data_IF_980100685312
#
_entry.id   IF_980100685312
#
_cell.length_a   1.000
_cell.length_b   1.000
_cell.length_c   1.000
_cell.angle_alpha   90.00
_cell.angle_beta   90.00
_cell.angle_gamma   90.00
#
_symmetry.space_group_name_H-M   'P 1'
#
loop_
_entity.id
_entity.type
_entity.pdbx_description
1 polymer ?
#
# COMPACT_ATOMS: atom_id res chain seq x y z
N UNK A 1 26.82 17.00 -5.89
CA UNK A 1 25.94 15.38 -5.52
C UNK A 1 25.91 15.06 -3.57
N UNK A 2 24.72 14.82 -2.84
CA UNK A 2 25.18 14.81 -1.42
C UNK A 2 26.08 13.28 -1.58
N UNK A 3 27.15 12.56 -0.72
CA UNK A 3 27.73 11.51 -0.69
C UNK A 3 26.89 10.21 -0.82
N UNK A 4 27.16 9.44 -1.26
CA UNK A 4 26.23 7.86 -1.19
C UNK A 4 27.42 6.95 0.27
N UNK A 5 26.21 7.51 1.35
CA UNK A 5 27.01 6.60 2.36
C UNK A 5 26.92 5.47 2.38
N UNK A 6 28.34 4.86 2.97
CA UNK A 6 28.04 3.02 2.72
C UNK A 6 27.30 2.64 4.13
N UNK A 7 26.65 0.96 3.34
CA UNK A 7 25.93 0.97 4.70
C UNK A 7 26.91 0.43 6.70
N UNK A 8 28.15 0.34 6.11
CA UNK A 8 28.86 0.33 7.49
C UNK A 8 29.37 1.65 7.68
N UNK A 9 28.89 2.96 7.24
CA UNK A 9 28.58 4.28 8.05
C UNK A 9 27.46 4.48 8.74
N UNK A 10 26.53 3.51 7.65
CA UNK A 10 24.92 3.67 8.87
C UNK A 10 25.02 2.73 10.55
N UNK A 11 25.75 1.42 10.93
CA UNK A 11 25.82 0.92 11.59
C UNK A 11 26.42 1.11 12.18
N UNK A 12 28.17 1.94 11.90
CA UNK A 12 28.94 2.44 13.28
C UNK A 12 29.00 3.43 13.71
N UNK A 13 27.29 4.16 13.10
CA UNK A 13 27.19 5.72 13.55
C UNK A 13 27.02 6.24 14.66
N UNK A 14 28.21 7.44 15.22
CA UNK A 14 27.56 7.92 16.70
C UNK A 14 26.31 8.64 16.71
N UNK A 15 25.66 8.70 15.06
CA UNK A 15 24.28 9.14 15.30
C UNK A 15 23.29 8.60 16.10
N UNK A 16 23.21 7.46 16.60
CA UNK A 16 22.13 6.78 17.43
C UNK A 16 21.56 7.53 18.34
N UNK A 17 22.30 8.47 19.17
CA UNK A 17 21.89 9.60 19.95
C UNK A 17 21.10 10.55 19.56
N UNK A 18 21.60 11.00 18.83
CA UNK A 18 21.18 12.11 17.55
C UNK A 18 19.62 11.58 16.80
N UNK A 19 19.45 10.38 16.08
CA UNK A 19 18.38 9.79 15.73
C UNK A 19 17.34 9.88 16.79
N UNK A 20 17.65 9.04 17.80
CA UNK A 20 16.76 9.08 18.95
C UNK A 20 16.12 10.35 19.65
N UNK A 21 17.22 10.88 19.68
CA UNK A 21 16.41 12.38 20.16
C UNK A 21 15.52 13.03 18.57
N UNK A 22 15.89 12.60 17.49
CA UNK A 22 14.99 13.21 16.22
C UNK A 22 13.78 12.52 16.42
N UNK A 23 13.78 10.84 16.67
CA UNK A 23 12.52 9.89 16.89
C UNK A 23 12.08 10.79 17.62
N UNK A 24 12.37 11.04 19.17
CA UNK A 24 11.09 11.44 20.88
C UNK A 24 10.62 12.45 20.46
N UNK A 25 11.24 13.84 19.27
CA UNK A 25 10.55 15.22 19.40
C UNK A 25 9.63 14.77 18.12
N UNK A 26 10.12 14.24 17.58
CA UNK A 26 8.87 13.65 16.13
C UNK A 26 7.58 13.02 16.73
N UNK A 27 6.88 12.41 17.80
CA UNK A 27 6.35 11.91 18.23
C UNK A 27 5.25 12.32 18.16
N UNK A 28 5.09 13.79 18.72
CA UNK A 28 3.80 14.57 18.53
C UNK A 28 3.05 14.79 17.08
N UNK A 29 4.20 14.32 15.65
CA UNK A 29 3.46 15.06 14.33
C UNK A 29 3.05 13.79 14.03
N UNK A 30 2.54 12.76 14.68
CA UNK A 30 1.40 11.45 14.27
C UNK A 30 0.06 12.10 13.94
N UNK A 31 -0.39 12.26 12.81
CA UNK A 31 -1.82 12.24 12.10
C UNK A 31 -1.95 11.21 12.41
N UNK A 32 -2.80 10.60 13.06
CA UNK A 32 -3.89 9.59 14.01
C UNK A 32 -4.97 9.69 13.69
N UNK A 33 -5.62 10.61 13.77
CA UNK A 33 -7.23 10.86 13.46
C UNK A 33 -7.67 12.10 12.57
N UNK A 34 -8.22 12.22 11.74
CA UNK A 34 -9.19 13.37 11.04
C UNK A 34 -10.17 13.75 11.08
N UNK A 35 -10.68 14.91 11.42
CA UNK A 35 -12.73 15.05 11.92
C UNK A 35 -12.78 16.46 10.80
N UNK A 36 -12.49 15.97 9.50
CA UNK A 36 -13.04 17.06 9.02
C UNK A 36 -14.40 17.10 8.02
N UNK A 37 -15.38 16.55 8.56
CA UNK A 37 -16.77 16.55 8.73
C UNK A 37 -17.08 18.04 9.33
N UNK A 38 -16.75 18.40 10.23
CA UNK A 38 -16.82 19.23 11.03
C UNK A 38 -16.64 20.69 10.23
N UNK A 39 -15.36 20.75 9.52
CA UNK A 39 -14.53 21.56 9.22
C UNK A 39 -14.28 22.09 8.02
N UNK A 40 -14.66 21.15 7.32
CA UNK A 40 -15.10 21.18 5.72
C UNK A 40 -16.08 20.96 5.47
N UNK A 41 -17.11 22.44 4.45
CA UNK A 41 -17.98 22.29 3.62
C UNK A 41 -18.38 21.33 2.85
N UNK A 42 -19.17 20.47 2.65
CA UNK A 42 -19.26 19.44 1.46
C UNK A 42 -18.85 18.41 1.67
N UNK A 43 -18.36 17.72 2.93
CA UNK A 43 -18.35 16.42 3.46
C UNK A 43 -19.38 15.89 3.83
N UNK A 44 -20.04 14.79 3.03
CA UNK A 44 -21.07 14.29 3.05
C UNK A 44 -20.69 13.16 4.53
N UNK A 45 -19.62 12.67 4.47
CA UNK A 45 -19.47 10.71 5.44
C UNK A 45 -17.97 10.95 5.56
N UNK A 46 -17.40 9.73 6.48
CA UNK A 46 -16.44 9.71 6.67
C UNK A 46 -16.33 8.73 7.04
N UNK A 47 -15.30 7.35 6.66
CA UNK A 47 -14.76 6.37 6.61
C UNK A 47 -13.66 6.21 7.16
N UNK A 48 -13.20 5.47 8.16
CA UNK A 48 -12.01 5.13 8.63
C UNK A 48 -11.44 3.50 8.15
N UNK A 49 -10.67 3.75 7.55
CA UNK A 49 -9.65 2.39 7.23
C UNK A 49 -8.59 2.22 8.31
N UNK A 50 -8.02 0.93 8.01
CA UNK A 50 -6.81 0.48 8.45
C UNK A 50 -5.87 1.92 8.50
N UNK A 51 -5.40 2.51 7.32
CA UNK A 51 -4.36 3.62 7.14
C UNK A 51 -4.99 4.90 6.72
N UNK A 52 -6.11 4.85 6.67
CA UNK A 52 -6.62 5.92 5.14
C UNK A 52 -8.16 6.45 6.05
N UNK A 53 -8.15 7.72 5.91
CA UNK A 53 -9.37 8.20 6.34
C UNK A 53 -10.03 8.52 4.61
N UNK A 54 -11.25 8.43 4.77
CA UNK A 54 -11.85 8.95 3.28
C UNK A 54 -13.09 9.66 3.46
N UNK A 55 -12.91 10.64 2.48
CA UNK A 55 -13.96 11.33 2.82
C UNK A 55 -15.19 11.78 1.38
N UNK A 56 -16.49 11.49 1.49
CA UNK A 56 -17.14 12.03 0.64
C UNK A 56 -17.43 13.46 0.09
N UNK A 57 -17.26 13.79 -1.17
CA UNK A 57 -17.13 14.77 -1.30
C UNK A 57 -18.10 15.01 -2.48
N UNK A 58 -19.42 13.98 -3.06
CA UNK A 58 -19.87 13.93 -3.94
C UNK A 58 -19.31 13.31 -5.20
N UNK A 59 -19.02 14.30 -6.41
CA UNK A 59 -18.30 13.43 -6.99
C UNK A 59 -16.81 13.03 -6.99
N UNK A 60 -16.04 13.70 -5.86
CA UNK A 60 -15.12 13.29 -5.70
C UNK A 60 -14.62 12.28 -4.31
N UNK A 61 -13.57 11.80 -4.09
CA UNK A 61 -13.38 11.43 -2.67
C UNK A 61 -12.32 11.99 -2.19
N UNK A 62 -12.31 12.38 -1.01
CA UNK A 62 -10.76 13.34 -0.27
C UNK A 62 -9.99 12.08 0.49
N UNK A 63 -9.31 11.57 0.12
CA UNK A 63 -8.53 10.34 0.46
C UNK A 63 -7.24 11.29 1.74
N UNK A 64 -7.34 10.58 2.95
CA UNK A 64 -6.30 10.71 3.23
C UNK A 64 -5.84 10.06 4.21
N UNK A 65 -4.32 9.69 4.17
CA UNK A 65 -3.03 8.62 4.24
C UNK A 65 -2.81 9.49 5.62
N UNK A 66 -2.98 8.61 6.93
CA UNK A 66 -2.27 8.85 7.91
C UNK A 66 -1.31 8.10 8.28
N UNK A 67 -0.47 8.27 9.78
CA UNK A 67 0.34 7.70 10.35
C UNK A 67 -0.18 6.27 10.92
N UNK A 68 -1.21 5.91 10.82
CA UNK A 68 -1.33 4.64 11.64
C UNK A 68 -0.99 3.26 10.68
N UNK A 69 -0.23 2.35 11.70
CA UNK A 69 0.25 0.98 11.17
C UNK A 69 -0.44 0.13 11.71
N UNK A 70 -1.17 -0.54 10.59
CA UNK A 70 -1.17 -1.91 11.11
C UNK A 70 -0.62 -3.41 10.70
N UNK A 71 -0.64 -4.12 11.34
CA UNK A 71 -0.12 -5.53 10.77
C UNK A 71 -0.85 -6.85 11.67
N UNK A 72 -1.27 -7.95 11.23
CA UNK A 72 -2.18 -8.90 11.39
C UNK A 72 -3.76 -8.25 11.73
N UNK A 73 -3.93 -7.53 10.91
CA UNK A 73 -5.02 -6.76 11.29
C UNK A 73 -5.58 -5.94 12.33
N UNK A 74 -4.35 -6.23 12.63
CA UNK A 74 -4.43 -5.13 14.42
C UNK A 74 -3.57 -3.70 14.19
N UNK A 75 -4.40 -2.61 14.30
CA UNK A 75 -3.20 -0.83 14.50
C UNK A 75 -2.62 -0.92 15.72
N UNK A 76 -1.30 -1.17 15.67
CA UNK A 76 -0.36 -1.64 16.26
C UNK A 76 0.41 0.06 17.36
N UNK A 77 0.19 0.95 16.03
CA UNK A 77 0.86 2.51 16.05
C UNK A 77 1.09 3.27 15.04
N UNK A 78 0.72 4.52 15.33
CA UNK A 78 2.16 5.56 14.07
C UNK A 78 2.87 5.96 14.13
N UNK A 79 3.28 5.48 13.50
CA UNK A 79 4.38 5.95 12.76
C UNK A 79 4.47 7.71 12.33
N UNK A 80 5.22 8.77 12.91
CA UNK A 80 5.42 9.89 12.71
C UNK A 80 5.92 9.75 10.95
N UNK A 81 4.99 10.85 9.73
CA UNK A 81 5.31 11.10 8.51
C UNK A 81 5.19 10.24 7.57
N UNK A 82 4.71 8.64 8.24
CA UNK A 82 4.44 7.68 7.42
C UNK A 82 3.17 8.19 6.32
N UNK A 83 2.47 8.72 6.58
CA UNK A 83 1.02 8.95 5.58
C UNK A 83 1.33 10.01 4.62
N UNK A 84 2.48 10.92 5.38
CA UNK A 84 3.38 11.62 3.68
C UNK A 84 3.94 10.70 2.89
N UNK A 85 5.05 10.22 3.46
CA UNK A 85 5.72 9.05 2.45
C UNK A 85 5.07 8.25 1.64
N UNK A 86 4.08 7.69 2.54
CA UNK A 86 3.10 6.88 1.60
C UNK A 86 2.40 7.43 0.25
N UNK A 87 1.46 8.72 0.69
CA UNK A 87 0.98 9.44 -0.08
C UNK A 87 1.70 10.05 -1.32
N UNK A 88 2.82 10.69 -1.32
CA UNK A 88 4.06 11.50 -1.84
C UNK A 88 4.89 9.49 -2.85
N UNK A 89 5.01 8.84 -2.14
CA UNK A 89 4.98 7.85 -3.10
C UNK A 89 4.04 7.08 -4.01
N UNK A 90 2.73 7.22 -3.97
CA UNK A 90 1.92 6.62 -4.69
C UNK A 90 1.53 8.01 -5.64
N UNK A 91 1.34 8.91 -5.27
CA UNK A 91 1.47 10.17 -6.04
C UNK A 91 2.40 9.93 -7.52
N UNK A 92 3.89 9.57 -6.79
CA UNK A 92 5.20 9.80 -7.98
C UNK A 92 5.00 8.15 -9.24
N UNK A 93 4.16 7.18 -8.14
CA UNK A 93 3.86 6.24 -8.75
C UNK A 93 2.68 6.53 -10.24
N UNK A 94 1.32 6.94 -9.79
CA UNK A 94 0.57 7.36 -10.39
C UNK A 94 0.97 8.29 -11.36
N UNK A 95 1.96 9.59 -10.94
CA UNK A 95 2.17 10.36 -12.24
C UNK A 95 3.28 9.81 -12.90
N UNK A 96 4.50 8.65 -13.04
CA UNK A 96 5.09 8.03 -13.82
C UNK A 96 4.45 6.58 -14.57
N UNK A 97 2.72 6.34 -14.33
CA UNK A 97 2.34 5.36 -14.88
C UNK A 97 1.22 5.98 -15.51
N UNK A 98 0.86 7.53 -15.52
CA UNK A 98 0.27 8.40 -16.47
C UNK A 98 0.52 7.74 -17.76
N UNK A 99 0.98 7.68 -18.71
CA UNK A 99 1.12 7.23 -19.93
C UNK A 99 0.86 5.78 -20.30
N UNK A 100 0.60 5.30 -19.30
CA UNK A 100 -0.09 3.59 -19.27
C UNK A 100 -1.62 3.57 -19.24
N UNK A 101 -2.09 3.95 -18.08
CA UNK A 101 -3.41 4.42 -18.20
C UNK A 101 -3.73 5.59 -17.23
N UNK A 102 -4.80 6.10 -17.56
CA UNK A 102 -5.24 7.38 -16.85
C UNK A 102 -5.69 6.96 -15.22
N UNK A 103 -5.62 7.84 -14.42
CA UNK A 103 -6.28 7.43 -12.88
C UNK A 103 -6.93 8.56 -12.35
N UNK A 104 -7.22 8.02 -10.87
CA UNK A 104 -8.54 9.46 -10.42
C UNK A 104 -8.08 10.27 -10.05
N UNK A 105 -6.80 10.65 -10.17
CA UNK A 105 -5.96 11.68 -8.98
C UNK A 105 -6.51 13.18 -9.92
N UNK A 106 -6.88 13.98 -9.07
CA UNK A 106 -7.42 15.55 -9.40
C UNK A 106 -6.58 16.29 -8.99
N UNK A 107 -6.12 16.40 -7.44
CA UNK A 107 -5.25 16.94 -6.91
C UNK A 107 -4.47 16.59 -6.00
N UNK A 108 -3.39 17.37 -5.24
CA UNK A 108 -3.01 16.30 -3.94
C UNK A 108 -2.77 17.69 -3.16
N UNK A 109 -3.69 18.90 -2.39
CA UNK A 109 -3.53 19.87 -1.62
C UNK A 109 -2.71 20.32 -0.52
N UNK A 110 -2.39 18.65 0.25
CA UNK A 110 -1.39 18.69 1.49
C UNK A 110 -1.13 17.22 0.84
N UNK A 111 0.47 17.01 1.94
CA UNK A 111 1.36 15.80 1.92
C UNK A 111 0.84 14.55 2.47
N UNK A 112 -0.49 14.39 2.67
CA UNK A 112 -0.93 13.51 3.51
C UNK A 112 -2.73 13.06 2.42
N UNK A 113 -2.88 14.37 1.72
CA UNK A 113 -4.20 14.39 1.08
C UNK A 113 -4.42 14.25 -0.50
N UNK A 114 -4.87 13.15 -0.93
CA UNK A 114 -4.79 13.23 -2.46
C UNK A 114 -6.95 13.46 -2.55
N UNK A 115 -7.09 14.26 -3.49
CA UNK A 115 -8.79 14.52 -4.62
C UNK A 115 -8.27 13.74 -5.24
N UNK A 116 -9.55 12.86 -5.13
CA UNK A 116 -9.76 11.84 -6.53
C UNK A 116 -11.02 11.62 -6.89
N UNK A 117 -11.47 11.75 -8.04
CA UNK A 117 -12.79 11.22 -9.07
C UNK A 117 -13.75 10.22 -8.29
N UNK A 118 -14.35 9.94 -7.85
CA UNK A 118 -15.34 8.99 -7.75
C UNK A 118 -15.76 8.08 -8.61
N UNK A 119 -14.74 6.82 -8.82
CA UNK A 119 -15.43 5.58 -9.55
C UNK A 119 -16.04 4.52 -9.14
N UNK A 120 -16.33 4.08 -9.83
CA UNK A 120 -17.04 2.61 -9.87
C UNK A 120 -15.85 1.89 -9.88
N UNK A 121 -16.00 1.19 -8.84
CA UNK A 121 -14.49 -0.18 -8.41
C UNK A 121 -15.23 -1.18 -9.35
N UNK A 122 -13.74 -1.91 -10.11
CA UNK A 122 -14.06 -2.89 -10.43
C UNK A 122 -13.73 -4.19 -9.45
N UNK A 123 -14.63 -5.08 -9.39
CA UNK A 123 -14.47 -6.06 -8.02
C UNK A 123 -13.60 -6.89 -8.17
N UNK A 124 -12.09 -6.55 -8.80
CA UNK A 124 -11.04 -7.33 -8.37
C UNK A 124 -9.84 -6.99 -8.24
N UNK A 125 -9.26 -7.85 -7.82
CA UNK A 125 -7.75 -7.54 -7.19
C UNK A 125 -6.78 -7.77 -8.16
N UNK A 126 -6.18 -7.15 -8.71
CA UNK A 126 -5.05 -7.33 -9.64
C UNK A 126 -3.90 -7.44 -9.13
N UNK A 127 -3.16 -8.99 -8.76
CA UNK A 127 -1.65 -9.09 -7.94
C UNK A 127 -1.11 -9.31 -9.04
N UNK A 128 -0.17 -8.22 -9.38
CA UNK A 128 1.07 -8.82 -10.30
C UNK A 128 2.47 -9.66 -9.30
N UNK A 129 2.85 -10.62 -9.18
CA UNK A 129 4.27 -11.37 -8.72
C UNK A 129 5.70 -11.61 -9.83
N UNK A 130 6.70 -11.10 -9.39
CA UNK A 130 7.71 -11.12 -9.84
C UNK A 130 8.80 -12.29 -9.22
N UNK A 131 8.55 -12.53 -8.05
CA UNK A 131 9.23 -13.56 -6.99
C UNK A 131 8.62 -14.43 -6.10
N UNK A 132 8.42 -15.70 -5.66
CA UNK A 132 7.22 -16.72 -5.14
C UNK A 132 7.93 -16.52 -3.98
N UNK A 133 6.69 -15.49 -3.17
CA UNK A 133 7.20 -15.43 -1.37
C UNK A 133 5.64 -15.18 -1.13
N UNK A 134 5.73 -15.03 -0.10
CA UNK A 134 4.26 -14.25 0.99
C UNK A 134 4.20 -15.60 2.03
N UNK A 135 3.35 -15.50 2.96
CA UNK A 135 2.92 -16.40 4.21
C UNK A 135 1.07 -16.64 4.72
N UNK A 136 0.61 -15.93 3.41
CA UNK A 136 -0.90 -15.96 3.77
C UNK A 136 -1.59 -17.42 2.85
N UNK A 137 -2.43 -17.85 3.40
CA UNK A 137 -2.94 -19.14 2.05
C UNK A 137 -3.09 -19.03 0.64
N UNK A 138 -3.47 -17.30 0.33
CA UNK A 138 -3.30 -16.92 -1.00
C UNK A 138 -2.31 -16.39 -1.53
N UNK A 139 -0.98 -16.81 -0.76
CA UNK A 139 0.34 -16.23 -1.29
C UNK A 139 1.18 -17.10 -2.15
N UNK A 140 1.93 -16.60 -3.40
CA UNK A 140 2.03 -17.59 -4.30
C UNK A 140 2.85 -18.89 -3.57
N UNK A 141 3.93 -18.47 -2.88
CA UNK A 141 4.49 -19.32 -2.19
C UNK A 141 4.12 -20.31 -1.21
N UNK A 142 2.80 -20.03 -0.08
CA UNK A 142 1.98 -20.93 0.10
C UNK A 142 1.54 -22.14 -0.85
N UNK A 143 0.76 -21.80 -1.67
CA UNK A 143 -0.15 -22.49 -2.62
C UNK A 143 0.93 -23.18 -3.11
N UNK A 144 2.37 -22.88 -3.88
CA UNK A 144 3.00 -23.83 -4.42
C UNK A 144 4.10 -24.71 -3.77
N UNK A 145 3.97 -24.70 -2.37
CA UNK A 145 4.57 -25.22 -1.41
C UNK A 145 3.16 -26.86 -1.05
N UNK A 146 2.16 -26.12 -1.29
CA UNK A 146 0.98 -26.88 -1.15
C UNK A 146 1.14 -27.97 -2.30
N UNK A 147 1.98 -27.82 -2.83
CA UNK A 147 1.82 -28.78 -4.40
C UNK A 147 0.65 -28.11 -5.49
N UNK A 148 0.39 -27.22 -5.40
CA UNK A 148 -0.38 -26.50 -6.43
C UNK A 148 0.60 -26.10 -7.56
N UNK A 149 0.44 -26.30 -9.28
CA UNK A 149 1.16 -26.22 -9.87
C UNK A 149 0.18 -25.18 -11.24
N UNK A 150 -1.21 -25.06 -10.85
CA UNK A 150 -1.33 -23.98 -11.83
C UNK A 150 -2.42 -23.54 -10.37
N UNK A 151 -1.95 -22.12 -10.82
CA UNK A 151 -2.22 -20.76 -9.76
C UNK A 151 -2.98 -19.53 -10.87
N UNK A 152 -4.04 -19.56 -10.35
CA UNK A 152 -4.66 -18.08 -11.12
C UNK A 152 -4.83 -18.40 -13.14
N UNK A 153 -4.62 -19.81 -13.58
CA UNK A 153 -3.84 -19.78 -14.71
C UNK A 153 -3.14 -19.96 -15.46
N UNK A 154 -1.80 -19.56 -14.40
CA UNK A 154 -0.64 -19.65 -14.25
C UNK A 154 0.14 -21.13 -14.41
N UNK A 155 0.73 -21.66 -14.84
CA UNK A 155 1.21 -22.84 -14.95
C UNK A 155 2.80 -22.47 -14.58
N UNK A 156 3.01 -23.13 -13.07
CA UNK A 156 4.36 -23.08 -12.26
C UNK A 156 5.13 -24.58 -12.36
N UNK A 157 6.90 -24.15 -12.88
CA UNK A 157 7.83 -25.37 -13.13
C UNK A 157 7.81 -25.63 -11.69
N UNK A 158 8.24 -26.85 -11.74
CA UNK A 158 8.46 -27.67 -10.44
C UNK A 158 10.33 -26.56 -9.64
N UNK A 159 10.36 -27.38 -9.08
CA UNK A 159 11.76 -27.11 -8.19
C UNK A 159 11.70 -25.30 -7.87
N UNK A 160 11.20 -24.25 -7.98
CA UNK A 160 10.93 -23.37 -7.21
C UNK A 160 10.78 -23.13 -5.72
N UNK A 161 11.62 -22.12 -5.36
CA UNK A 161 12.11 -22.61 -3.83
C UNK A 161 11.55 -20.89 -3.60
N UNK A 162 11.31 -20.78 -2.35
CA UNK A 162 11.08 -19.83 -1.41
C UNK A 162 11.84 -18.35 -1.74
N UNK A 163 11.46 -17.08 -2.22
CA UNK A 163 11.90 -15.92 -2.16
C UNK A 163 12.51 -15.90 -3.58
N UNK A 164 12.43 -16.89 -4.48
CA UNK A 164 13.47 -16.97 -5.82
C UNK A 164 12.23 -16.45 -7.03
N UNK A 165 12.71 -15.12 -7.45
CA UNK A 165 13.21 -14.71 -8.89
C UNK A 165 12.02 -15.28 -9.76
N UNK A 166 10.44 -14.90 -10.63
CA UNK A 166 9.86 -15.94 -11.40
C UNK A 166 10.88 -15.52 -12.72
N UNK A 167 10.78 -16.22 -13.71
CA UNK A 167 11.22 -16.00 -15.25
C UNK A 167 11.02 -15.25 -15.80
N UNK A 168 9.35 -14.70 -15.15
CA UNK A 168 8.41 -13.69 -16.05
C UNK A 168 7.48 -13.36 -14.66
N UNK A 169 6.93 -12.06 -15.11
CA UNK A 169 5.87 -11.46 -13.97
C UNK A 169 4.85 -12.21 -14.35
N UNK A 170 3.74 -12.96 -13.57
CA UNK A 170 2.46 -13.29 -13.74
C UNK A 170 1.22 -12.51 -12.94
N UNK A 171 0.12 -12.49 -13.28
CA UNK A 171 -0.96 -11.75 -12.51
C UNK A 171 -1.99 -12.85 -12.12
N UNK A 172 -2.36 -13.21 -10.84
CA UNK A 172 -3.17 -13.67 -9.90
C UNK A 172 -4.02 -13.13 -9.37
N UNK A 173 -4.79 -12.96 -10.19
CA UNK A 173 -6.35 -12.01 -10.04
C UNK A 173 -6.53 -12.63 -8.86
N UNK A 174 -7.37 -12.04 -7.68
CA UNK A 174 -8.87 -12.68 -6.52
C UNK A 174 -9.78 -11.52 -6.58
N UNK A 175 -10.84 -12.15 -6.28
CA UNK A 175 -12.00 -11.27 -6.00
C UNK A 175 -12.06 -11.03 -4.90
N UNK A 176 -12.99 -9.83 -4.66
CA UNK A 176 -12.65 -9.16 -3.44
C UNK A 176 -14.47 -9.58 -3.11
N UNK A 177 -13.71 -10.66 -1.71
CA UNK A 177 -15.36 -11.21 -1.12
C UNK A 177 -15.57 -10.94 0.35
N UNK A 178 -15.99 -10.54 0.86
CA UNK A 178 -16.40 -10.11 2.36
C UNK A 178 -15.74 -10.56 3.70
N UNK A 179 -14.91 -11.87 3.33
CA UNK A 179 -14.11 -12.39 4.62
C UNK A 179 -12.39 -12.70 4.35
N UNK A 180 -12.75 -13.16 2.83
CA UNK A 180 -11.41 -13.46 2.53
C UNK A 180 -11.31 -13.76 0.71
N UNK A 181 -9.75 -12.91 0.48
CA UNK A 181 -9.93 -12.85 -1.21
C UNK A 181 -9.97 -14.22 -2.22
N UNK A 182 -10.20 -14.16 -2.82
CA UNK A 182 -10.64 -15.62 -3.61
C UNK A 182 -9.49 -15.49 -4.89
N UNK A 183 -8.63 -16.26 -5.36
CA UNK A 183 -7.85 -16.63 -6.36
C UNK A 183 -8.67 -17.16 -8.07
N UNK A 184 -8.70 -16.15 -8.62
CA UNK A 184 -9.53 -16.66 -10.21
C UNK A 184 -8.72 -16.46 -11.51
N UNK A 185 -9.54 -17.58 -12.32
CA UNK A 185 -8.32 -17.71 -13.63
C UNK A 185 -8.83 -15.84 -14.34
N UNK A 186 -8.07 -16.43 -15.61
CA UNK A 186 -8.95 -15.58 -16.70
C UNK A 186 -10.49 -15.88 -17.11
N UNK A 187 -10.34 -17.20 -17.22
CA UNK A 187 -11.94 -17.39 -18.13
C UNK A 187 -13.36 -17.43 -16.70
N UNK A 188 -12.98 -16.96 -15.67
CA UNK A 188 -13.93 -16.83 -14.54
C UNK A 188 -14.05 -15.61 -13.90
#
# INVERSE_FOLDING_TARGET
>A
GRPQLSLDDLVTSNRKGEVLGTIKDSLSNCLSETNLLETVPGLKSRIRGKVRDIYDAGDYLVLITTDRLSAFDRNLASIPFKGQVLNETSLWWFNNTQHITPNAIVSSPDRNVVIAKKCSVFPIEFVVRGYVTGSTDTSLWTVYNKGVRNYCGNELSDGLVKNQKLPANILTPTTKAADHDVPISPNE
#
